data_IF_708969778659
#
_entry.id   IF_708969778659
#
_cell.length_a   1.000
_cell.length_b   1.000
_cell.length_c   1.000
_cell.angle_alpha   90.00
_cell.angle_beta   90.00
_cell.angle_gamma   90.00
#
_symmetry.space_group_name_H-M   'P 1'
#
loop_
_entity.id
_entity.type
_entity.pdbx_description
1 polymer ?
#
# COMPACT_ATOMS: atom_id res chain seq x y z
N UNK A 1 -5.90 -6.26 -15.43
CA UNK A 1 -4.90 -7.42 -15.56
C UNK A 1 -4.17 -7.30 -17.01
N UNK A 2 -4.43 -6.53 -17.51
CA UNK A 2 -3.44 -6.09 -19.20
C UNK A 2 -1.96 -5.88 -18.63
N UNK A 3 -2.14 -5.56 -17.78
CA UNK A 3 -0.32 -4.61 -16.70
C UNK A 3 -0.04 -6.15 -16.35
N UNK A 4 -0.74 -7.02 -15.01
CA UNK A 4 -0.36 -8.19 -14.65
C UNK A 4 -0.60 -9.56 -14.94
N UNK A 5 -0.82 -9.08 -16.12
CA UNK A 5 -0.76 -10.49 -17.01
C UNK A 5 -1.38 -11.61 -16.49
N UNK A 6 -2.66 -10.91 -15.61
CA UNK A 6 -3.88 -11.86 -15.18
C UNK A 6 -3.80 -12.12 -13.60
N UNK A 7 -2.76 -11.19 -12.70
CA UNK A 7 -2.85 -10.93 -11.33
C UNK A 7 -1.58 -10.81 -10.78
N UNK A 8 -1.32 -10.79 -9.60
CA UNK A 8 0.04 -11.01 -8.81
C UNK A 8 0.15 -12.18 -9.13
N UNK A 9 1.64 -12.35 -9.32
CA UNK A 9 2.39 -13.77 -9.02
C UNK A 9 3.17 -13.77 -7.81
N UNK A 10 2.69 -15.17 -6.62
CA UNK A 10 3.20 -15.09 -5.86
C UNK A 10 4.74 -14.88 -5.75
N UNK A 11 5.21 -14.68 -4.34
CA UNK A 11 6.67 -14.16 -4.47
C UNK A 11 7.13 -12.62 -5.34
N UNK A 12 6.13 -11.96 -6.03
CA UNK A 12 6.69 -11.14 -6.86
C UNK A 12 6.70 -9.57 -5.79
N UNK A 13 7.53 -8.92 -6.43
CA UNK A 13 7.38 -7.29 -6.43
C UNK A 13 7.15 -6.38 -7.08
N UNK A 14 5.95 -5.43 -7.12
CA UNK A 14 5.63 -4.60 -8.04
C UNK A 14 5.85 -2.80 -7.45
N UNK A 15 6.79 -2.68 -8.27
CA UNK A 15 6.90 -1.15 -8.32
C UNK A 15 6.24 -0.12 -8.55
N UNK A 16 5.15 0.30 -7.77
CA UNK A 16 4.35 1.58 -8.65
C UNK A 16 4.92 2.83 -7.94
N UNK A 17 5.66 3.28 -9.46
CA UNK A 17 6.55 4.67 -9.63
C UNK A 17 5.56 5.79 -9.70
N UNK A 18 5.95 7.00 -9.55
CA UNK A 18 5.27 8.44 -10.22
C UNK A 18 5.66 9.76 -9.23
N UNK A 19 4.85 10.89 -9.81
CA UNK A 19 5.35 11.80 -8.84
C UNK A 19 4.29 12.02 -8.01
N UNK A 20 4.86 12.63 -6.84
CA UNK A 20 4.12 12.37 -5.38
C UNK A 20 2.64 13.39 -5.93
N UNK A 21 1.39 13.12 -5.40
CA UNK A 21 0.38 13.64 -5.91
C UNK A 21 -0.50 12.92 -6.66
N UNK A 22 0.08 11.89 -8.03
CA UNK A 22 -0.21 12.09 -9.27
C UNK A 22 -2.07 10.46 -8.55
N UNK A 23 -1.58 10.37 -7.56
CA UNK A 23 -2.60 9.67 -6.41
C UNK A 23 -2.54 7.91 -6.83
N UNK A 24 -1.12 7.72 -6.69
CA UNK A 24 -0.91 6.45 -6.16
C UNK A 24 -1.46 5.38 -4.78
N UNK A 25 -1.06 6.16 -4.17
CA UNK A 25 -1.26 5.70 -2.60
C UNK A 25 -3.26 5.18 -2.94
N UNK A 26 -3.98 6.28 -3.57
CA UNK A 26 -5.40 6.51 -3.94
C UNK A 26 -5.91 5.47 -4.84
N UNK A 27 -5.06 4.81 -5.71
CA UNK A 27 -5.17 3.99 -6.99
C UNK A 27 -4.83 2.52 -5.79
N UNK A 28 -4.07 2.39 -5.37
CA UNK A 28 -3.78 1.49 -4.91
C UNK A 28 -4.50 0.84 -3.79
N UNK A 29 -4.77 1.96 -2.90
CA UNK A 29 -6.06 1.93 -1.27
C UNK A 29 -7.69 1.43 -2.55
N UNK A 30 -7.66 1.98 -3.76
CA UNK A 30 -9.13 1.59 -4.02
C UNK A 30 -9.18 -0.29 -5.03
N UNK A 31 -7.66 -0.37 -5.18
CA UNK A 31 -7.55 -1.56 -5.36
C UNK A 31 -7.83 -2.69 -4.75
N UNK A 32 -7.12 -2.60 -3.62
CA UNK A 32 -6.79 -3.56 -2.58
C UNK A 32 -8.28 -3.77 -1.84
N UNK A 33 -9.25 -2.19 -1.91
CA UNK A 33 -10.86 -2.24 -1.36
C UNK A 33 -11.08 -3.97 -1.87
N UNK A 34 -11.38 -3.83 -3.29
CA UNK A 34 -11.27 -5.08 -4.04
C UNK A 34 -11.46 -6.46 -4.01
N UNK A 35 -10.34 -6.91 -3.45
CA UNK A 35 -9.45 -7.78 -2.84
C UNK A 35 -10.28 -8.47 -1.48
N UNK A 36 -11.21 -8.66 -0.98
CA UNK A 36 -12.08 -9.17 -0.03
C UNK A 36 -11.70 -10.56 0.36
N UNK A 37 -10.82 -11.27 -0.99
CA UNK A 37 -10.81 -12.39 -0.35
C UNK A 37 -9.32 -13.11 -0.21
N UNK A 38 -8.85 -11.54 0.44
CA UNK A 38 -7.12 -11.79 0.86
C UNK A 38 -6.61 -10.86 2.15
N UNK A 39 -6.38 -11.50 3.08
CA UNK A 39 -5.41 -10.46 4.00
C UNK A 39 -4.34 -10.00 3.55
N UNK A 40 -4.40 -8.27 3.98
CA UNK A 40 -3.58 -7.53 3.08
C UNK A 40 -3.07 -6.78 4.29
N UNK A 41 -1.55 -6.44 4.24
CA UNK A 41 -0.93 -5.33 5.57
C UNK A 41 -0.79 -4.30 4.50
N UNK A 42 -1.20 -2.90 5.09
CA UNK A 42 -1.02 -1.90 4.29
C UNK A 42 -0.15 -1.02 5.38
N UNK A 43 1.45 -0.73 4.93
CA UNK A 43 2.11 0.04 5.80
C UNK A 43 1.98 1.23 5.15
N UNK A 44 2.50 2.42 6.03
CA UNK A 44 2.13 3.72 5.71
C UNK A 44 3.46 4.29 6.70
N UNK A 45 4.44 4.84 6.30
CA UNK A 45 5.10 5.91 7.00
C UNK A 45 4.75 7.21 6.93
N UNK A 46 3.49 7.58 6.40
CA UNK A 46 3.53 9.10 5.52
C UNK A 46 2.04 9.86 6.06
N UNK A 47 1.26 8.63 6.46
CA UNK A 47 0.07 8.90 7.00
C UNK A 47 -0.82 7.75 8.02
N UNK A 48 -1.12 8.71 8.83
CA UNK A 48 -2.19 8.04 10.13
C UNK A 48 -2.96 6.71 9.81
N UNK A 49 -3.52 5.90 10.46
CA UNK A 49 -4.19 4.93 10.46
C UNK A 49 -5.61 5.46 10.18
N UNK A 50 -6.22 6.65 10.72
CA UNK A 50 -7.29 7.28 10.64
C UNK A 50 -7.32 8.09 9.58
N UNK A 51 -6.44 8.55 8.86
CA UNK A 51 -6.35 9.16 7.76
C UNK A 51 -6.92 8.29 6.29
N UNK A 52 -5.77 7.29 6.45
CA UNK A 52 -6.17 6.23 5.52
C UNK A 52 -7.67 5.72 5.81
N UNK A 53 -8.04 5.36 6.88
CA UNK A 53 -9.40 4.80 7.18
C UNK A 53 -10.27 5.87 6.15
N UNK A 54 -10.39 7.26 6.74
CA UNK A 54 -11.46 8.56 6.19
C UNK A 54 -11.16 8.16 4.43
N UNK A 55 -10.01 8.02 3.93
CA UNK A 55 -9.39 7.71 3.00
C UNK A 55 -10.30 6.83 1.91
N UNK A 56 -10.16 5.68 2.69
CA UNK A 56 -10.96 4.37 2.51
C UNK A 56 -12.33 4.23 2.46
N UNK A 57 -13.04 4.65 3.03
CA UNK A 57 -14.26 5.17 3.68
C UNK A 57 -15.19 5.75 2.45
N UNK A 58 -14.31 6.87 1.83
CA UNK A 58 -14.64 7.60 0.66
C UNK A 58 -15.01 6.80 -0.14
N UNK A 59 -13.66 5.92 -0.37
CA UNK A 59 -13.52 5.66 -2.02
C UNK A 59 -14.84 4.07 -1.93
N UNK A 60 -14.78 3.54 -1.24
CA UNK A 60 -15.82 2.33 -0.68
C UNK A 60 -17.25 3.13 -1.16
N UNK A 61 -18.08 4.30 -0.71
CA UNK A 61 -19.14 4.93 -0.76
C UNK A 61 -18.90 5.39 -2.66
N UNK A 62 -18.10 5.94 -2.88
CA UNK A 62 -17.96 6.24 -4.33
C UNK A 62 -18.21 5.17 -5.19
N UNK A 63 -17.71 4.19 -4.89
CA UNK A 63 -17.29 3.23 -5.67
C UNK A 63 -19.07 2.09 -5.79
N UNK A 64 -19.60 2.38 -4.78
CA UNK A 64 -21.35 1.41 -3.97
C UNK A 64 -22.17 2.85 -4.99
N UNK A 65 -21.98 3.87 -5.00
CA UNK A 65 -22.72 4.65 -6.17
C UNK A 65 -22.54 4.54 -7.85
N UNK A 66 -21.46 4.48 -7.98
CA UNK A 66 -20.93 3.99 -9.53
C UNK A 66 -21.69 2.28 -9.87
N UNK A 67 -21.41 1.45 -9.07
CA UNK A 67 -22.45 0.31 -9.04
C UNK A 67 -23.96 0.33 -9.36
N UNK A 68 -24.68 1.25 -8.50
CA UNK A 68 -25.70 1.48 -8.25
C UNK A 68 -26.90 2.54 -9.03
N UNK A 69 -25.82 3.13 -10.32
CA UNK A 69 -26.09 4.02 -10.90
C UNK A 69 -27.22 5.34 -10.61
N UNK A 70 -27.23 5.33 -9.18
CA UNK A 70 -28.16 6.04 -8.41
C UNK A 70 -27.35 7.38 -8.35
N UNK A 71 -28.07 8.49 -8.88
CA UNK A 71 -28.03 10.36 -8.41
C UNK A 71 -27.60 11.15 -7.39
N UNK A 72 -26.68 11.72 -7.20
CA UNK A 72 -26.35 12.06 -5.73
C UNK A 72 -27.42 12.85 -4.86
N UNK A 73 -29.13 12.62 -5.10
CA UNK A 73 -29.94 12.80 -4.22
C UNK A 73 -30.11 11.78 -3.11
N UNK A 74 -29.99 10.52 -3.08
CA UNK A 74 -30.32 9.12 -2.56
C UNK A 74 -29.11 9.53 -1.41
N UNK A 75 -28.48 9.83 -1.61
CA UNK A 75 -27.51 10.14 0.27
C UNK A 75 -27.71 10.61 0.97
N UNK A 76 -29.03 10.80 1.71
CA UNK A 76 -29.69 10.91 3.01
C UNK A 76 -29.94 9.99 4.02
N UNK A 77 -30.43 8.52 2.74
CA UNK A 77 -30.78 7.85 4.19
C UNK A 77 -29.82 6.20 4.34
N UNK A 78 -28.67 6.30 3.17
CA UNK A 78 -27.40 5.03 3.15
C UNK A 78 -26.79 5.40 4.29
N UNK A 79 -27.09 5.24 5.67
CA UNK A 79 -26.12 4.51 6.79
C UNK A 79 -25.63 3.13 5.92
N UNK A 80 -25.14 3.38 5.38
CA UNK A 80 -24.47 2.03 5.46
C UNK A 80 -23.04 2.07 6.07
N UNK A 81 -23.16 1.43 7.16
CA UNK A 81 -22.01 1.23 8.00
C UNK A 81 -20.78 0.42 7.60
N UNK A 82 -19.69 0.87 7.02
CA UNK A 82 -18.82 0.95 6.77
C UNK A 82 -17.64 -0.41 7.75
N UNK A 83 -18.36 -1.07 8.64
CA UNK A 83 -18.14 -2.04 9.36
C UNK A 83 -18.27 -3.67 8.65
N UNK A 84 -17.39 -3.60 8.24
CA UNK A 84 -16.73 -4.84 7.84
C UNK A 84 -15.91 -4.58 5.97
N UNK A 85 -16.69 -3.66 5.71
CA UNK A 85 -15.44 -3.24 4.53
C UNK A 85 -14.00 -2.87 4.23
N UNK A 86 -13.47 -3.54 5.65
CA UNK A 86 -11.98 -3.31 5.71
C UNK A 86 -11.41 -3.90 6.73
N UNK A 87 -11.69 -5.12 7.22
CA UNK A 87 -11.56 -6.41 7.83
C UNK A 87 -10.23 -7.00 7.31
N UNK A 88 -10.32 -6.91 5.83
CA UNK A 88 -9.12 -7.89 5.51
C UNK A 88 -8.13 -6.85 4.90
N UNK A 89 -8.35 -5.93 5.63
CA UNK A 89 -6.99 -4.87 5.32
C UNK A 89 -6.63 -4.38 7.28
N UNK A 90 -5.10 -4.63 7.14
CA UNK A 90 -4.71 -4.34 8.51
C UNK A 90 -3.72 -3.13 8.26
N UNK A 91 -3.83 -1.82 8.77
CA UNK A 91 -2.82 -1.01 8.53
C UNK A 91 -1.95 -0.88 9.60
N UNK A 92 -0.47 -0.59 9.43
CA UNK A 92 0.56 -0.17 10.07
C UNK A 92 0.98 0.83 9.81
N UNK A 93 1.21 1.47 10.67
CA UNK A 93 2.19 3.03 10.57
C UNK A 93 3.26 2.71 11.70
N UNK A 94 4.52 2.42 10.68
CA UNK A 94 5.49 1.93 11.09
C UNK A 94 6.30 2.18 10.04
N UNK A 95 8.17 2.35 10.29
CA UNK A 95 8.82 2.93 9.31
C UNK A 95 10.19 2.01 8.91
N UNK A 96 10.01 1.33 10.50
CA UNK A 96 11.82 0.71 10.55
C UNK A 96 11.04 -0.91 9.87
N UNK A 97 11.79 -1.23 9.25
CA UNK A 97 11.80 -2.47 8.03
C UNK A 97 11.83 -4.40 9.40
N UNK A 98 12.83 -3.61 10.26
CA UNK A 98 12.94 -4.89 11.19
C UNK A 98 11.42 -5.39 11.94
N UNK A 99 10.55 -3.87 12.45
CA UNK A 99 9.75 -3.98 13.07
C UNK A 99 8.35 -4.68 11.77
N UNK A 100 8.70 -4.10 10.62
CA UNK A 100 7.58 -4.34 9.82
C UNK A 100 7.26 -5.80 9.39
N UNK A 101 8.72 -6.60 9.38
CA UNK A 101 8.94 -8.10 9.10
C UNK A 101 8.02 -8.80 10.60
N UNK A 102 8.73 -8.05 11.48
CA UNK A 102 8.13 -8.68 13.28
C UNK A 102 6.16 -8.73 12.80
N UNK A 103 5.86 -8.07 12.31
CA UNK A 103 4.30 -8.20 12.36
C UNK A 103 3.85 -8.32 11.11
N UNK A 104 4.73 -8.94 10.38
CA UNK A 104 4.32 -9.90 8.98
C UNK A 104 4.02 -11.32 9.88
N UNK A 105 4.84 -11.52 10.44
CA UNK A 105 4.96 -13.14 11.31
C UNK A 105 3.63 -12.72 12.09
N UNK A 106 2.62 -11.86 12.63
CA UNK A 106 1.83 -11.85 13.54
C UNK A 106 0.79 -11.23 12.68
N UNK A 107 0.53 -11.01 11.46
CA UNK A 107 -0.91 -10.81 10.68
C UNK A 107 -1.04 -12.12 9.86
N UNK A 108 0.42 -12.63 9.41
CA UNK A 108 0.25 -13.25 8.19
C UNK A 108 -0.38 -13.11 6.99
N UNK A 109 -0.26 -11.93 6.69
CA UNK A 109 -1.19 -11.49 5.20
C UNK A 109 -0.74 -12.16 3.72
N UNK A 110 -1.85 -12.02 2.94
CA UNK A 110 -1.74 -12.83 1.69
C UNK A 110 -0.76 -11.81 0.35
N UNK A 111 -0.71 -10.15 0.99
CA UNK A 111 -0.38 -9.10 0.26
C UNK A 111 0.43 -8.04 1.17
N UNK A 112 0.86 -7.47 0.88
CA UNK A 112 1.59 -6.47 1.45
C UNK A 112 1.97 -4.81 0.51
N UNK A 113 1.62 -4.33 1.21
CA UNK A 113 1.65 -2.67 0.28
C UNK A 113 2.70 -2.15 1.47
N UNK A 114 3.33 -1.35 0.82
CA UNK A 114 4.48 0.03 1.22
C UNK A 114 4.53 0.84 0.64
N UNK A 115 3.74 1.76 1.43
CA UNK A 115 3.30 3.33 1.08
C UNK A 115 4.25 4.41 1.86
N UNK A 116 5.50 5.00 1.75
CA UNK A 116 5.65 4.91 0.38
C UNK A 116 7.08 3.85 1.11
N UNK A 117 8.33 3.65 -0.01
CA UNK A 117 9.21 2.68 0.17
C UNK A 117 10.56 3.98 0.74
N UNK A 118 10.61 5.23 0.44
CA UNK A 118 11.14 6.25 0.75
C UNK A 118 11.07 6.18 2.64
N UNK A 119 9.91 6.10 2.56
CA UNK A 119 9.91 6.56 3.88
C UNK A 119 10.43 5.07 5.36
N UNK A 120 10.66 3.94 4.35
CA UNK A 120 11.44 3.11 5.02
C UNK A 120 12.71 2.86 5.08
N UNK A 121 12.94 2.38 6.68
CA UNK A 121 14.46 2.74 6.86
C UNK A 121 15.01 1.09 7.76
N UNK A 122 16.12 0.45 7.30
CA UNK A 122 16.73 -0.15 7.84
C UNK A 122 18.14 0.09 9.07
N UNK A 123 18.35 -0.66 10.17
CA UNK A 123 19.28 -0.64 10.84
C UNK A 123 21.05 -1.49 9.82
N UNK A 124 20.09 -2.09 8.93
CA UNK A 124 21.72 -2.19 8.15
C UNK A 124 22.87 -1.33 7.11
N UNK A 125 21.78 -0.05 7.22
CA UNK A 125 22.77 0.99 6.44
C UNK A 125 22.62 1.94 7.27
N UNK A 126 23.76 2.84 7.41
CA UNK A 126 23.80 3.49 8.15
C UNK A 126 23.90 4.94 7.17
N UNK A 127 22.80 5.37 6.97
CA UNK A 127 22.33 6.62 6.04
C UNK A 127 20.59 7.20 6.67
N UNK A 128 21.10 8.35 6.22
CA UNK A 128 19.54 8.90 6.83
C UNK A 128 18.17 8.04 6.15
N UNK A 129 17.06 7.54 6.52
CA UNK A 129 16.06 7.68 5.86
C UNK A 129 15.76 8.24 4.96
N UNK A 130 15.30 7.70 3.66
CA UNK A 130 14.76 8.42 2.10
C UNK A 130 15.83 8.24 1.43
N UNK A 131 17.21 8.21 1.92
CA UNK A 131 18.27 8.20 0.94
C UNK A 131 18.87 6.84 0.23
N UNK A 132 18.83 6.92 -0.96
CA UNK A 132 19.28 6.15 -2.04
C UNK A 132 19.83 4.63 -1.93
N UNK A 133 20.58 4.62 -0.81
CA UNK A 133 20.99 3.30 -0.22
C UNK A 133 19.96 3.10 0.89
N UNK A 134 19.23 3.83 1.43
CA UNK A 134 18.64 3.13 1.96
C UNK A 134 17.53 2.59 1.57
N UNK A 135 16.64 3.07 0.73
CA UNK A 135 15.70 3.14 -0.33
C UNK A 135 16.06 1.92 -1.18
N UNK A 136 17.44 1.50 -1.74
CA UNK A 136 17.69 0.51 -1.90
C UNK A 136 18.14 -1.10 -1.42
N UNK A 137 18.45 -0.64 -0.21
CA UNK A 137 18.38 -2.07 0.77
C UNK A 137 17.13 -2.50 1.01
N UNK A 138 16.23 -1.28 1.66
CA UNK A 138 14.93 -1.63 1.93
C UNK A 138 14.42 -2.62 0.74
N UNK A 139 14.44 -1.94 -0.30
CA UNK A 139 13.92 -2.49 -1.54
C UNK A 139 14.01 -3.99 -1.59
N UNK A 140 15.82 -4.11 -1.08
CA UNK A 140 16.38 -5.58 -1.54
C UNK A 140 15.71 -6.38 -0.84
N UNK A 141 15.80 -6.20 0.57
CA UNK A 141 15.26 -7.01 1.87
C UNK A 141 13.76 -7.60 1.55
N UNK A 142 12.81 -6.02 1.26
CA UNK A 142 11.54 -6.80 0.60
C UNK A 142 11.57 -7.70 -0.44
N UNK A 143 12.53 -7.08 -1.40
CA UNK A 143 12.68 -8.45 -2.61
C UNK A 143 12.94 -10.25 -2.44
N UNK A 144 13.81 -10.28 -0.99
CA UNK A 144 14.26 -11.12 -0.67
C UNK A 144 13.24 -11.58 -0.04
N UNK A 145 12.63 -11.27 1.02
CA UNK A 145 11.85 -11.36 1.68
C UNK A 145 10.48 -12.25 0.59
N UNK A 146 9.83 -11.17 -0.42
CA UNK A 146 8.59 -11.48 -1.25
C UNK A 146 9.19 -13.23 -1.91
N UNK A 147 10.34 -13.61 -2.24
CA UNK A 147 10.91 -14.95 -3.08
C UNK A 147 10.73 -15.42 -2.10
N UNK A 148 10.72 -15.74 -0.22
CA UNK A 148 11.12 -16.82 0.52
C UNK A 148 9.75 -16.87 0.82
N UNK A 149 9.38 -15.99 1.41
CA UNK A 149 7.68 -16.44 2.02
C UNK A 149 6.94 -16.69 0.57
N UNK A 150 6.64 -15.96 -0.46
CA UNK A 150 5.92 -16.18 -1.51
C UNK A 150 4.45 -15.12 -1.25
N UNK A 151 5.01 -14.69 -0.74
CA UNK A 151 3.80 -13.34 -0.45
C UNK A 151 4.34 -12.16 -1.27
N UNK A 152 3.31 -11.53 -2.52
CA UNK A 152 3.89 -10.38 -3.62
C UNK A 152 3.71 -9.48 -2.52
N UNK A 153 4.12 -8.34 -3.15
CA UNK A 153 4.42 -6.79 -2.40
C UNK A 153 4.52 -6.17 -3.32
N UNK A 154 3.86 -4.68 -3.17
CA UNK A 154 3.47 -3.27 -4.34
C UNK A 154 4.19 -2.69 -2.88
N UNK A 155 5.38 -2.05 -3.96
CA UNK A 155 5.98 -0.71 -3.64
C UNK A 155 5.17 0.33 -4.14
N UNK A 156 5.19 1.47 -3.41
CA UNK A 156 4.85 2.81 -3.79
C UNK A 156 5.62 3.78 -3.41
N UNK A 157 6.47 4.54 -4.74
CA UNK A 157 7.70 4.74 -4.59
C UNK A 157 7.44 6.23 -5.60
N UNK A 158 8.29 7.34 -5.18
CA UNK A 158 8.25 8.57 -5.92
C UNK A 158 9.22 8.57 -6.78
N UNK A 159 9.42 8.94 -8.04
CA UNK A 159 9.99 9.29 -8.98
C UNK A 159 10.29 10.58 -9.40
N UNK A 160 11.42 10.94 -9.27
CA UNK A 160 11.41 12.52 -9.83
C UNK A 160 11.37 12.29 -11.91
N UNK A 161 10.97 13.54 -12.15
CA UNK A 161 11.37 13.80 -13.65
C UNK A 161 12.51 12.76 -14.71
N UNK A 162 13.33 12.30 -13.94
CA UNK A 162 14.37 11.75 -14.41
C UNK A 162 13.79 10.42 -14.34
N UNK A 163 13.18 9.53 -13.97
CA UNK A 163 13.20 8.37 -14.01
C UNK A 163 13.75 7.37 -12.76
N UNK A 164 14.44 8.47 -11.74
CA UNK A 164 15.11 7.83 -10.62
C UNK A 164 14.31 7.94 -9.28
N UNK A 165 14.64 7.05 -8.57
CA UNK A 165 13.61 6.79 -7.47
C UNK A 165 14.23 8.55 -6.87
N UNK A 166 13.51 9.21 -6.26
CA UNK A 166 13.80 10.75 -5.82
C UNK A 166 14.36 10.48 -4.03
N UNK A 167 15.25 10.55 -3.76
CA UNK A 167 16.10 10.37 -3.00
C UNK A 167 15.50 12.38 -2.51
N UNK A 168 15.92 12.27 -0.85
CA UNK A 168 15.47 13.70 0.30
C UNK A 168 16.63 14.65 -1.09
N UNK A 169 16.00 16.05 -1.05
CA UNK A 169 16.45 17.28 -1.37
C UNK A 169 17.74 17.52 -0.02
#
# INVERSE_FOLDING_TARGET
NRVLGGGMVPGSITLLGGEPGIGKSTLTLQTILNMTDRRILYVSGEESAHQIKLRADRLAKGQAMLRDGSSADTLKTASLSSEGAFDHITVLCETQLEKIFSHIQEVAPQLIVIDSIQTISTEEVDSSPGSVSQVRECAASLLRFAKTSGIPVILIGHINKEGTLAGPK
#
